data_IF_422511109693
#
_entry.id   IF_422511109693
#
_cell.length_a   1.000
_cell.length_b   1.000
_cell.length_c   1.000
_cell.angle_alpha   90.00
_cell.angle_beta   90.00
_cell.angle_gamma   90.00
#
_symmetry.space_group_name_H-M   'P 1'
#
loop_
_entity.id
_entity.type
_entity.pdbx_description
1 polymer ?
#
# COMPACT_ATOMS: atom_id res chain seq x y z
N UNK A 1 -14.27 4.84 18.39
CA UNK A 1 -13.13 5.05 19.15
C UNK A 1 -11.76 6.34 18.35
N UNK A 2 -12.46 6.86 17.24
CA UNK A 2 -11.41 8.18 16.35
C UNK A 2 -11.65 9.45 17.01
N UNK A 3 -12.98 9.65 17.80
CA UNK A 3 -13.12 11.35 18.11
C UNK A 3 -12.40 11.65 19.17
N UNK A 4 -11.14 11.20 19.48
CA UNK A 4 -10.42 12.06 20.53
C UNK A 4 -8.98 12.33 20.39
N UNK A 5 -8.78 12.32 18.90
CA UNK A 5 -7.70 13.25 18.47
C UNK A 5 -7.92 14.74 18.19
N UNK A 6 -9.19 15.29 18.76
CA UNK A 6 -9.62 16.72 17.97
C UNK A 6 -9.61 17.31 19.13
N UNK A 7 -9.06 16.82 20.59
CA UNK A 7 -8.66 17.57 22.24
C UNK A 7 -7.12 17.57 22.48
N UNK A 8 -6.28 17.10 21.53
CA UNK A 8 -4.80 17.56 22.12
C UNK A 8 -4.80 19.14 21.63
N UNK A 9 -4.00 19.19 22.70
CA UNK A 9 -3.83 20.96 22.87
C UNK A 9 -3.18 21.73 22.30
N UNK A 10 -3.49 23.07 22.39
CA UNK A 10 -2.27 23.68 21.29
C UNK A 10 -0.64 23.84 21.90
N UNK A 11 0.18 23.08 21.07
CA UNK A 11 1.14 22.76 21.33
C UNK A 11 2.51 22.23 20.59
N UNK A 12 2.68 22.43 19.36
CA UNK A 12 3.51 21.89 18.52
C UNK A 12 2.49 21.27 17.15
N UNK A 13 2.01 21.63 16.34
CA UNK A 13 1.68 21.62 14.71
C UNK A 13 3.05 21.39 14.26
N UNK A 14 2.93 19.78 14.09
CA UNK A 14 3.85 19.26 12.84
C UNK A 14 2.16 19.25 12.00
N UNK A 15 2.59 20.07 11.36
CA UNK A 15 1.94 20.54 10.43
C UNK A 15 2.27 19.55 9.44
N UNK A 16 1.59 18.31 9.15
CA UNK A 16 1.42 17.62 7.84
C UNK A 16 0.40 19.06 6.94
N UNK A 17 1.41 19.16 6.39
CA UNK A 17 0.55 19.91 5.32
C UNK A 17 -0.68 18.41 4.91
N UNK A 18 -1.83 18.24 4.83
CA UNK A 18 -3.07 17.52 4.22
C UNK A 18 -2.51 17.99 3.19
N UNK A 19 -1.27 16.71 2.26
CA UNK A 19 -1.26 16.82 0.69
C UNK A 19 -3.06 16.36 0.45
N UNK A 20 -4.18 17.12 0.63
CA UNK A 20 -5.30 17.00 0.12
C UNK A 20 -5.53 16.10 -1.23
N UNK A 21 -3.91 16.01 -1.63
CA UNK A 21 -4.38 15.06 -2.83
C UNK A 21 -4.83 13.65 -2.40
N UNK A 22 -6.32 13.05 -2.78
CA UNK A 22 -6.81 12.22 -2.84
C UNK A 22 -6.15 10.77 -3.67
N UNK A 23 -6.89 11.01 -5.20
CA UNK A 23 -6.76 10.40 -6.10
C UNK A 23 -6.83 10.95 -7.24
N UNK A 24 -6.04 10.94 -7.84
CA UNK A 24 -6.25 11.59 -9.58
C UNK A 24 -6.54 10.36 -10.57
N UNK A 25 -7.18 10.48 -11.99
CA UNK A 25 -7.51 9.33 -12.22
C UNK A 25 -7.89 9.62 -13.99
N UNK A 26 -7.25 9.80 -15.01
CA UNK A 26 -6.82 10.27 -16.28
C UNK A 26 -6.40 9.24 -17.44
N UNK A 27 -7.28 9.27 -18.65
CA UNK A 27 -6.25 9.05 -19.79
C UNK A 27 -5.29 9.34 -20.15
N UNK A 28 -4.24 8.82 -20.59
CA UNK A 28 -2.98 9.13 -21.32
C UNK A 28 -2.66 8.24 -22.34
N UNK A 29 -2.87 8.54 -23.75
CA UNK A 29 -2.57 7.69 -24.87
C UNK A 29 -3.41 6.26 -24.81
N UNK A 30 -2.73 4.66 -24.52
CA UNK A 30 -3.21 3.79 -24.40
C UNK A 30 -2.76 3.32 -23.08
N UNK A 31 -3.70 4.26 -22.07
CA UNK A 31 -3.07 3.89 -21.06
C UNK A 31 -4.41 4.57 -20.11
N UNK A 32 -5.13 4.07 -19.24
CA UNK A 32 -6.02 5.10 -17.74
C UNK A 32 -4.38 4.49 -16.46
N UNK A 33 -4.52 6.20 -16.30
CA UNK A 33 -3.69 6.55 -15.22
C UNK A 33 -4.50 6.46 -14.11
N UNK A 34 -3.78 5.87 -13.00
CA UNK A 34 -4.61 6.12 -11.43
C UNK A 34 -3.72 6.23 -10.57
N UNK A 35 -3.54 7.13 -9.89
CA UNK A 35 -2.52 8.18 -9.19
C UNK A 35 -2.50 8.26 -7.87
N UNK A 36 -2.10 7.59 -6.89
CA UNK A 36 -3.12 7.30 -5.24
C UNK A 36 -2.10 7.81 -4.34
N UNK A 37 -2.24 8.85 -3.93
CA UNK A 37 -0.85 9.69 -3.33
C UNK A 37 -1.09 9.06 -1.39
N UNK A 38 -2.49 8.70 -1.15
CA UNK A 38 -2.26 8.01 0.12
C UNK A 38 -3.66 6.85 -0.35
N UNK A 39 -3.34 5.97 0.66
CA UNK A 39 -4.28 4.84 1.59
C UNK A 39 -4.92 5.08 2.49
N UNK A 40 -5.08 6.23 2.86
CA UNK A 40 -6.36 7.10 3.85
C UNK A 40 -7.66 6.04 3.84
N UNK A 41 -8.37 5.91 4.38
CA UNK A 41 -9.77 5.26 4.63
C UNK A 41 -10.59 6.05 4.11
N UNK A 42 -10.47 7.25 3.73
CA UNK A 42 -10.92 7.60 3.01
C UNK A 42 -11.57 7.52 1.38
N UNK A 43 -10.20 7.54 1.21
CA UNK A 43 -9.97 6.71 -0.12
C UNK A 43 -10.95 5.60 -0.87
N UNK A 44 -11.79 4.85 0.06
CA UNK A 44 -12.51 3.94 -0.54
C UNK A 44 -13.83 4.90 -1.40
N UNK A 45 -14.12 6.04 -0.42
CA UNK A 45 -14.97 6.54 -1.74
C UNK A 45 -14.75 7.35 -3.21
N UNK A 46 -13.47 7.52 -3.00
CA UNK A 46 -12.95 7.81 -4.45
C UNK A 46 -12.84 6.14 -5.91
N UNK A 47 -12.74 5.60 -4.90
CA UNK A 47 -12.85 3.87 -5.73
C UNK A 47 -13.91 3.95 -6.45
N UNK A 48 -15.47 4.39 -6.19
CA UNK A 48 -16.56 4.54 -6.84
C UNK A 48 -16.47 5.44 -7.95
N UNK A 49 -16.05 6.77 -8.33
CA UNK A 49 -15.67 7.32 -8.82
C UNK A 49 -14.42 6.90 -10.40
N UNK A 50 -13.35 6.23 -9.40
CA UNK A 50 -12.44 5.55 -10.60
C UNK A 50 -13.55 4.68 -11.42
N UNK A 51 -13.92 3.93 -10.63
CA UNK A 51 -15.23 2.92 -11.22
C UNK A 51 -15.89 3.23 -12.11
N UNK A 52 -16.59 4.44 -12.23
CA UNK A 52 -17.22 5.48 -13.44
C UNK A 52 -16.54 5.91 -14.15
N UNK A 53 -15.30 6.07 -13.90
CA UNK A 53 -14.39 6.62 -14.82
C UNK A 53 -14.12 5.31 -15.81
N UNK A 54 -13.55 4.28 -15.15
CA UNK A 54 -13.23 2.90 -16.02
C UNK A 54 -14.12 2.50 -16.70
N UNK A 55 -15.44 3.02 -16.75
CA UNK A 55 -16.46 2.12 -17.70
C UNK A 55 -16.21 2.88 -19.18
N UNK A 56 -15.87 3.95 -19.22
CA UNK A 56 -16.00 4.62 -20.17
C UNK A 56 -14.25 4.76 -21.23
N UNK A 57 -13.59 3.96 -20.43
CA UNK A 57 -12.46 3.64 -20.76
C UNK A 57 -12.49 2.44 -21.71
N UNK A 58 -11.87 2.41 -22.84
CA UNK A 58 -11.90 1.00 -23.92
C UNK A 58 -10.65 0.61 -23.87
N UNK A 59 -9.44 0.93 -23.55
CA UNK A 59 -8.46 -0.09 -23.55
C UNK A 59 -7.89 -1.37 -22.60
N UNK A 60 -6.94 -1.51 -22.33
CA UNK A 60 -6.45 -2.77 -21.76
C UNK A 60 -5.43 -2.65 -20.84
N UNK A 61 -4.87 -1.48 -20.76
CA UNK A 61 -3.77 -0.99 -20.23
C UNK A 61 -3.76 -0.08 -18.76
N UNK A 62 -3.77 -0.75 -17.71
CA UNK A 62 -3.87 0.36 -16.75
C UNK A 62 -2.25 1.01 -15.87
N UNK A 63 -2.02 2.07 -15.64
CA UNK A 63 -0.81 2.34 -15.14
C UNK A 63 -1.41 3.11 -13.66
N UNK A 64 -1.00 2.57 -12.07
CA UNK A 64 -1.07 2.60 -10.92
C UNK A 64 0.04 3.28 -10.50
N UNK A 65 -0.27 4.35 -9.96
CA UNK A 65 0.99 5.36 -9.59
C UNK A 65 1.21 5.28 -7.89
N UNK A 66 2.02 5.01 -7.42
CA UNK A 66 2.21 4.72 -6.03
C UNK A 66 3.56 5.65 -5.17
N UNK A 67 4.09 6.21 -6.21
CA UNK A 67 5.39 6.20 -5.77
C UNK A 67 5.95 7.54 -4.58
N UNK A 68 5.11 8.11 -4.56
CA UNK A 68 4.64 8.91 -3.51
C UNK A 68 3.88 8.56 -2.18
N UNK A 69 3.62 7.28 -2.44
CA UNK A 69 2.27 7.41 -1.17
C UNK A 69 2.65 6.51 0.22
N UNK A 70 2.60 7.10 0.84
CA UNK A 70 3.47 6.76 2.47
C UNK A 70 2.74 5.93 2.74
N UNK A 71 1.20 5.33 2.44
CA UNK A 71 0.52 3.67 2.94
C UNK A 71 -1.01 4.71 3.40
N UNK A 72 -1.26 3.91 4.31
CA UNK A 72 -2.35 4.30 5.10
C UNK A 72 -3.10 2.72 5.34
N UNK A 73 -4.64 2.50 5.07
CA UNK A 73 -4.88 1.12 5.37
C UNK A 73 -4.78 0.04 4.00
N UNK A 74 -4.17 -1.28 4.43
CA UNK A 74 -4.69 -2.05 3.41
C UNK A 74 -6.11 -2.28 2.24
N UNK A 75 -6.81 -2.16 3.37
CA UNK A 75 -8.47 -2.36 2.89
C UNK A 75 -8.42 -1.53 1.48
N UNK A 76 -8.02 0.19 0.90
CA UNK A 76 -8.11 0.74 0.23
C UNK A 76 -7.60 -0.01 -1.15
N UNK A 77 -6.46 -0.80 -0.87
CA UNK A 77 -5.87 -1.12 -2.54
C UNK A 77 -5.72 -2.42 -2.74
N UNK A 78 -6.25 -3.30 -1.92
CA UNK A 78 -7.16 -4.28 -1.77
C UNK A 78 -8.64 -4.12 -2.81
N UNK A 79 -9.17 -3.21 -1.64
CA UNK A 79 -10.73 -3.06 -2.78
C UNK A 79 -10.46 -2.57 -4.42
N UNK A 80 -9.03 -1.92 -4.26
CA UNK A 80 -8.91 -1.58 -5.84
C UNK A 80 -8.55 -2.82 -6.43
N UNK A 81 -7.44 -3.85 -6.25
CA UNK A 81 -7.39 -4.78 -6.94
C UNK A 81 -8.42 -5.89 -7.29
N UNK A 82 -10.07 -5.92 -6.11
CA UNK A 82 -11.05 -6.95 -6.40
C UNK A 82 -12.34 -6.03 -7.65
N UNK A 83 -11.41 -4.93 -8.20
CA UNK A 83 -12.51 -4.43 -9.22
C UNK A 83 -11.62 -4.31 -10.46
N UNK A 84 -9.98 -3.94 -10.40
CA UNK A 84 -9.37 -4.74 -11.61
C UNK A 84 -9.12 -5.97 -12.06
N UNK A 85 -9.26 -6.98 -11.27
CA UNK A 85 -8.81 -8.06 -11.44
C UNK A 85 -10.38 -9.13 -12.33
N UNK A 86 -10.07 -9.68 -12.78
CA UNK A 86 -10.95 -11.07 -13.23
C UNK A 86 -10.94 -12.31 -12.50
N UNK A 87 -9.91 -12.44 -11.52
CA UNK A 87 -9.52 -13.52 -10.70
C UNK A 87 -9.44 -13.50 -9.18
N UNK A 88 -9.80 -13.99 -8.18
CA UNK A 88 -9.54 -14.60 -6.78
C UNK A 88 -7.86 -14.33 -6.27
N UNK A 89 -7.58 -13.41 -5.79
CA UNK A 89 -6.36 -13.97 -5.11
C UNK A 89 -6.31 -14.21 -3.70
N UNK A 90 -5.06 -15.70 -3.39
CA UNK A 90 -4.77 -15.49 -1.83
C UNK A 90 -3.20 -15.70 -2.12
N UNK A 91 -2.95 -14.41 -1.28
CA UNK A 91 -1.42 -14.27 -1.00
C UNK A 91 -1.37 -14.77 0.07
N UNK A 92 0.39 -15.42 0.56
CA UNK A 92 0.89 -15.42 1.89
C UNK A 92 1.94 -14.85 2.15
N UNK A 93 2.46 -14.27 3.17
CA UNK A 93 3.59 -13.82 3.07
C UNK A 93 4.20 -13.91 4.50
N UNK A 94 5.33 -14.86 4.64
CA UNK A 94 5.81 -14.87 6.09
C UNK A 94 6.68 -13.85 6.55
N UNK A 95 6.36 -12.86 7.75
CA UNK A 95 6.68 -11.95 8.51
C UNK A 95 7.64 -12.58 9.71
N UNK A 96 8.95 -12.01 9.88
CA UNK A 96 9.63 -11.84 10.93
C UNK A 96 9.38 -10.92 11.59
N UNK A 97 9.64 -11.04 13.19
CA UNK A 97 9.70 -10.20 13.93
C UNK A 97 10.92 -10.33 15.06
N UNK A 98 10.64 -9.55 16.24
CA UNK A 98 11.28 -9.25 17.23
C UNK A 98 10.86 -8.80 18.39
N UNK A 99 11.20 -8.95 19.48
CA UNK A 99 10.90 -8.23 20.97
C UNK A 99 9.81 -8.78 21.72
N UNK A 100 9.38 -8.65 22.15
CA UNK A 100 7.96 -9.42 23.49
C UNK A 100 7.10 -8.57 23.08
N UNK A 101 7.21 -7.17 23.35
CA UNK A 101 5.72 -6.27 22.91
C UNK A 101 5.50 -6.50 21.72
N UNK A 102 6.23 -6.98 20.80
CA UNK A 102 6.11 -7.03 19.58
C UNK A 102 4.98 -8.34 18.95
N UNK A 103 5.77 -9.42 19.58
CA UNK A 103 5.18 -10.94 20.01
C UNK A 103 3.94 -10.75 20.42
N UNK A 104 3.40 -10.38 21.57
CA UNK A 104 2.14 -10.00 21.90
C UNK A 104 1.09 -9.58 21.16
N UNK A 105 1.72 -8.42 21.05
CA UNK A 105 1.02 -7.43 20.14
C UNK A 105 0.56 -7.78 18.87
N UNK A 106 1.20 -8.80 17.85
CA UNK A 106 0.81 -9.72 16.78
C UNK A 106 0.10 -11.11 17.74
N UNK A 107 0.28 -11.12 18.44
CA UNK A 107 -1.01 -12.24 19.31
C UNK A 107 -2.45 -11.66 19.41
N UNK A 108 -2.61 -10.47 20.10
CA UNK A 108 -3.51 -10.07 20.50
C UNK A 108 -4.71 -9.45 19.03
N UNK A 109 -3.92 -9.79 17.73
CA UNK A 109 -5.04 -9.51 16.53
C UNK A 109 -5.59 -11.80 16.06
N UNK A 110 -5.33 -12.63 17.19
CA UNK A 110 -5.87 -13.81 16.94
C UNK A 110 -4.90 -14.84 16.41
N UNK A 111 -3.44 -13.85 15.87
CA UNK A 111 -2.75 -14.87 14.21
C UNK A 111 -1.66 -15.69 15.32
N UNK A 112 -1.70 -16.90 14.64
CA UNK A 112 -0.73 -17.49 15.68
C UNK A 112 1.04 -17.31 15.04
N UNK A 113 1.58 -17.15 16.10
CA UNK A 113 2.91 -16.70 15.99
C UNK A 113 3.94 -18.32 16.38
N UNK A 114 4.79 -18.12 15.56
CA UNK A 114 5.61 -19.32 15.89
C UNK A 114 7.23 -18.50 16.62
N UNK A 115 7.58 -19.41 17.31
CA UNK A 115 9.35 -19.16 17.85
C UNK A 115 9.27 -18.45 19.11
N UNK A 116 10.29 -18.13 19.39
CA UNK A 116 10.66 -17.30 20.63
C UNK A 116 10.40 -15.30 20.44
N UNK A 117 10.28 -15.04 22.22
CA UNK A 117 10.17 -13.38 22.07
C UNK A 117 11.66 -12.51 21.47
N UNK A 118 12.50 -13.27 21.50
CA UNK A 118 13.94 -12.81 20.80
C UNK A 118 13.67 -13.15 18.90
N UNK A 119 12.89 -13.70 18.68
CA UNK A 119 12.64 -14.07 16.90
C UNK A 119 11.49 -14.80 16.63
N UNK A 120 10.42 -14.29 16.60
CA UNK A 120 9.42 -15.03 16.02
C UNK A 120 8.90 -14.69 14.58
N UNK A 121 7.57 -15.60 13.94
CA UNK A 121 7.13 -15.36 12.83
C UNK A 121 6.23 -15.69 12.68
N UNK A 122 5.05 -15.13 11.78
CA UNK A 122 3.56 -15.07 11.48
C UNK A 122 3.80 -14.75 10.07
N UNK A 123 2.45 -15.76 9.74
CA UNK A 123 1.41 -15.59 8.22
C UNK A 123 0.81 -14.66 7.96
N UNK A 124 0.94 -13.62 7.09
CA UNK A 124 0.13 -12.91 6.93
C UNK A 124 -0.59 -13.03 5.81
N UNK A 125 -1.69 -12.99 6.00
CA UNK A 125 -2.83 -13.40 4.53
C UNK A 125 -3.47 -12.79 3.78
N UNK A 126 -3.03 -11.95 2.67
CA UNK A 126 -4.05 -11.43 1.96
C UNK A 126 -5.04 -12.44 1.07
N UNK A 127 -5.83 -12.48 1.28
CA UNK A 127 -7.60 -12.95 0.24
C UNK A 127 -8.62 -11.62 0.13
N UNK A 128 -8.50 -11.74 -1.96
CA UNK A 128 -9.07 -10.85 -2.34
C UNK A 128 -9.98 -11.47 -3.13
N UNK A 129 -11.47 -11.65 -2.98
CA UNK A 129 -12.76 -12.10 -3.68
C UNK A 129 -12.26 -10.78 -5.26
N UNK A 130 -12.47 -11.38 -6.30
CA UNK A 130 -12.99 -10.23 -7.44
C UNK A 130 -14.29 -9.93 -7.37
N UNK A 131 -14.38 -8.81 -7.50
CA UNK A 131 -15.71 -8.27 -8.10
C UNK A 131 -16.51 -8.21 -9.13
N UNK A 132 -14.88 -8.67 -10.50
CA UNK A 132 -15.61 -8.85 -12.01
C UNK A 132 -15.88 -7.57 -12.36
N UNK A 133 -15.34 -6.64 -12.16
CA UNK A 133 -15.68 -5.24 -12.36
C UNK A 133 -15.27 -5.18 -13.67
N UNK A 134 -14.02 -5.18 -13.81
CA UNK A 134 -12.59 -4.95 -15.18
C UNK A 134 -11.52 -6.22 -15.28
N UNK A 135 -11.41 -6.65 -16.33
CA UNK A 135 -10.40 -7.95 -16.21
C UNK A 135 -9.25 -6.98 -17.13
N UNK A 136 -8.19 -6.16 -16.88
CA UNK A 136 -7.40 -5.74 -17.23
C UNK A 136 -6.15 -6.74 -17.51
N UNK A 137 -5.75 -6.69 -18.62
CA UNK A 137 -4.78 -7.91 -19.33
C UNK A 137 -3.31 -7.05 -18.59
N UNK A 138 -3.11 -6.03 -18.81
CA UNK A 138 -1.85 -5.35 -18.50
C UNK A 138 -1.73 -4.05 -17.15
N UNK A 139 -1.97 -4.63 -16.46
CA UNK A 139 -1.32 -3.45 -15.14
C UNK A 139 -0.17 -3.20 -14.84
N UNK A 140 0.07 -2.11 -14.43
CA UNK A 140 1.46 -2.14 -14.28
C UNK A 140 1.18 -0.88 -13.24
N UNK A 141 2.42 -1.39 -11.82
CA UNK A 141 2.67 -0.80 -10.81
C UNK A 141 4.17 0.74 -10.35
N UNK A 142 3.95 2.00 -10.52
CA UNK A 142 4.64 2.67 -10.38
C UNK A 142 5.12 2.78 -8.79
N UNK A 143 6.19 2.55 -8.06
CA UNK A 143 6.58 2.68 -7.03
C UNK A 143 8.01 3.63 -6.67
N UNK A 144 8.43 4.08 -5.78
CA UNK A 144 9.14 4.96 -5.54
C UNK A 144 10.13 4.86 -3.95
N UNK A 145 10.85 5.74 -3.26
CA UNK A 145 11.38 5.50 -2.39
C UNK A 145 10.85 6.23 -1.74
N UNK A 146 9.92 6.69 -1.76
CA UNK A 146 8.85 7.34 -0.66
C UNK A 146 7.39 5.60 -0.23
N UNK A 147 6.91 5.09 -1.16
CA UNK A 147 6.29 4.02 -1.15
C UNK A 147 6.44 3.02 -0.01
N UNK A 148 5.77 3.42 0.79
CA UNK A 148 5.75 3.00 2.47
C UNK A 148 4.75 1.85 3.10
N UNK A 149 4.52 1.08 4.22
CA UNK A 149 3.43 0.86 4.69
C UNK A 149 2.80 0.07 3.45
N UNK A 150 1.37 0.88 4.07
CA UNK A 150 -0.01 -0.51 3.56
C UNK A 150 0.62 -0.53 1.21
N UNK A 151 0.94 0.89 1.18
CA UNK A 151 1.70 1.12 -0.53
C UNK A 151 2.74 -0.13 -0.79
N UNK A 152 3.54 -0.65 0.46
CA UNK A 152 4.75 -1.73 -0.10
C UNK A 152 3.85 -3.05 -0.14
N UNK A 153 3.13 -2.69 1.07
CA UNK A 153 2.32 -4.46 0.87
C UNK A 153 2.01 -4.55 -0.19
N UNK A 154 1.49 -3.35 -1.15
CA UNK A 154 0.34 -3.91 -2.20
C UNK A 154 1.63 -3.75 -3.46
N UNK A 155 2.53 -3.03 -3.67
CA UNK A 155 4.28 -2.98 -4.18
C UNK A 155 4.18 -5.19 -3.98
N UNK A 156 4.61 -5.35 -2.87
CA UNK A 156 4.63 -6.94 -2.88
C UNK A 156 3.57 -7.82 -3.05
N UNK A 157 2.71 -7.30 -2.76
CA UNK A 157 1.89 -8.42 -3.10
C UNK A 157 1.36 -8.15 -4.91
N UNK A 158 1.43 -7.44 -5.64
CA UNK A 158 1.96 -7.16 -7.07
C UNK A 158 2.64 -7.70 -7.97
N UNK A 159 3.99 -7.72 -6.86
CA UNK A 159 4.64 -8.84 -7.69
C UNK A 159 5.04 -9.96 -7.01
N UNK A 160 4.15 -9.98 -6.15
CA UNK A 160 4.25 -11.88 -5.92
C UNK A 160 3.15 -12.78 -6.47
N UNK A 161 2.40 -11.80 -6.60
CA UNK A 161 0.95 -12.45 -7.05
C UNK A 161 0.68 -12.13 -9.04
N UNK A 162 1.75 -11.64 -9.58
CA UNK A 162 1.50 -11.70 -10.78
C UNK A 162 0.80 -10.51 -11.05
N UNK A 163 -0.40 -9.56 -10.08
CA UNK A 163 -1.18 -8.42 -10.17
C UNK A 163 -0.60 -7.65 -10.88
N UNK A 164 0.57 -7.11 -11.07
CA UNK A 164 0.84 -5.79 -11.62
C UNK A 164 2.31 -6.08 -11.90
N UNK A 165 3.13 -5.65 -13.21
CA UNK A 165 4.11 -5.12 -13.43
C UNK A 165 4.93 -4.35 -12.66
N UNK A 166 5.36 -4.51 -11.76
CA UNK A 166 6.21 -3.47 -10.74
C UNK A 166 6.88 -2.85 -11.15
N UNK A 167 7.17 -1.31 -11.63
CA UNK A 167 8.22 -0.81 -12.11
C UNK A 167 8.62 0.75 -10.84
N UNK A 168 10.03 1.05 -11.02
CA UNK A 168 10.40 2.20 -10.22
C UNK A 168 11.75 2.02 -9.47
N UNK A 169 11.67 2.67 -7.81
CA UNK A 169 12.33 2.64 -7.29
C UNK A 169 12.34 1.46 -6.53
N UNK A 170 13.18 1.00 -5.65
CA UNK A 170 12.92 0.05 -4.16
C UNK A 170 12.27 0.92 -3.40
N UNK A 171 11.29 0.18 -2.70
CA UNK A 171 10.46 1.00 -1.23
C UNK A 171 11.08 1.70 0.08
N UNK A 172 9.88 2.29 0.53
CA UNK A 172 10.79 2.49 1.95
C UNK A 172 10.22 1.52 3.04
N UNK A 173 9.47 0.36 2.38
CA UNK A 173 9.18 -1.17 2.95
C UNK A 173 8.34 -0.78 4.25
N UNK A 174 8.32 -1.98 5.07
CA UNK A 174 7.07 -1.51 6.34
C UNK A 174 5.78 -2.53 5.88
N UNK A 175 5.65 -2.89 4.59
CA UNK A 175 4.11 -3.64 4.49
C UNK A 175 4.15 -4.83 5.49
N UNK A 176 4.00 -4.71 6.52
CA UNK A 176 3.84 -5.86 7.24
C UNK A 176 2.62 -6.53 7.83
N UNK A 177 1.12 -5.62 6.80
CA UNK A 177 0.16 -5.94 7.32
C UNK A 177 -0.70 -5.98 8.38
N UNK A 178 -0.12 -5.34 9.22
CA UNK A 178 -0.81 -4.72 11.03
C UNK A 178 -0.51 -3.20 11.16
N UNK A 179 -1.22 -3.04 11.91
CA UNK A 179 -0.70 -1.72 12.41
C UNK A 179 -0.07 -1.15 12.96
N UNK A 180 0.80 0.19 13.41
CA UNK A 180 2.17 0.01 14.37
C UNK A 180 1.39 0.33 15.53
N UNK A 181 2.19 -0.20 16.97
CA UNK A 181 1.88 0.03 18.06
C UNK A 181 1.80 1.59 18.63
N UNK A 182 0.70 1.93 19.00
CA UNK A 182 0.45 3.50 19.82
C UNK A 182 1.18 3.20 21.44
N UNK A 183 1.84 3.76 21.69
CA UNK A 183 2.72 3.74 23.26
C UNK A 183 2.33 5.28 23.61
N UNK A 184 2.11 5.63 24.91
CA UNK A 184 1.14 6.84 25.18
C UNK A 184 2.49 7.12 26.62
N UNK A 185 3.11 7.83 26.11
CA UNK A 185 4.24 8.51 27.23
C UNK A 185 3.23 8.87 28.11
N UNK A 186 3.40 8.68 29.39
CA UNK A 186 2.29 8.87 30.85
C UNK A 186 2.45 10.65 31.50
N UNK A 187 3.98 11.08 31.40
CA UNK A 187 4.22 12.54 31.77
C UNK A 187 3.87 13.30 30.56
N UNK A 188 4.22 13.02 29.35
CA UNK A 188 3.98 14.35 28.52
C UNK A 188 2.78 14.14 27.44
N UNK A 189 2.08 12.87 27.60
CA UNK A 189 0.89 12.81 26.56
C UNK A 189 1.21 12.33 25.32
N UNK A 190 2.73 12.28 24.85
CA UNK A 190 3.33 12.32 23.84
C UNK A 190 2.62 10.84 23.11
N UNK A 191 2.09 10.93 22.08
CA UNK A 191 2.06 9.27 21.29
C UNK A 191 2.92 8.94 20.62
N UNK A 192 3.71 8.02 20.79
CA UNK A 192 4.90 7.50 19.95
C UNK A 192 4.38 6.41 18.70
N UNK A 193 4.32 6.50 17.60
CA UNK A 193 4.08 5.00 17.00
C UNK A 193 5.36 4.27 16.83
N UNK A 194 5.58 3.26 17.12
CA UNK A 194 5.79 1.66 17.15
C UNK A 194 6.08 0.79 15.76
N UNK A 195 6.92 0.39 15.45
CA UNK A 195 7.09 -0.86 14.48
C UNK A 195 6.06 -1.79 15.26
N UNK A 196 5.16 -2.49 14.46
CA UNK A 196 4.40 -3.76 15.03
C UNK A 196 5.50 -4.81 15.46
N UNK A 197 6.05 -5.20 14.33
CA UNK A 197 7.57 -5.91 14.61
C UNK A 197 8.69 -6.44 14.95
N UNK A 198 9.46 -4.98 15.39
CA UNK A 198 10.61 -4.43 15.87
C UNK A 198 11.37 -5.33 15.02
N UNK A 199 11.58 -4.86 13.56
CA UNK A 199 12.58 -5.27 12.36
C UNK A 199 12.79 -3.84 11.60
N UNK A 200 13.86 -4.17 11.55
CA UNK A 200 14.08 -3.23 9.77
C UNK A 200 13.10 -3.32 8.84
N UNK A 201 12.92 -2.24 8.46
CA UNK A 201 11.64 -2.72 7.01
C UNK A 201 12.51 -3.64 6.24
N UNK A 202 11.51 -4.39 5.81
CA UNK A 202 11.67 -5.71 4.44
C UNK A 202 11.41 -4.81 3.48
N UNK A 203 12.27 -3.56 1.88
CA UNK A 203 11.71 -3.17 1.04
C UNK A 203 11.66 -4.09 -0.05
N UNK A 204 10.37 -3.88 -0.52
CA UNK A 204 10.23 -3.89 -2.17
C UNK A 204 11.10 -3.70 -3.12
N UNK A 205 11.96 -4.52 -3.99
CA UNK A 205 12.44 -4.16 -5.26
C UNK A 205 11.42 -4.15 -6.11
N UNK A 206 11.41 -3.32 -7.35
CA UNK A 206 10.65 -3.66 -8.59
C UNK A 206 11.17 -4.58 -9.19
N UNK A 207 10.08 -5.17 -10.62
CA UNK A 207 10.80 -5.75 -11.55
C UNK A 207 11.90 -5.06 -12.44
N UNK A 208 11.32 -3.95 -12.55
CA UNK A 208 11.91 -3.03 -13.25
C UNK A 208 12.29 -1.46 -13.00
N UNK A 209 13.84 -1.42 -12.89
CA UNK A 209 14.55 -0.45 -12.10
C UNK A 209 14.72 0.96 -13.00
N UNK A 210 13.88 1.72 -12.78
CA UNK A 210 13.79 3.42 -13.33
C UNK A 210 14.88 4.57 -12.52
N UNK A 211 15.34 5.63 -12.92
CA UNK A 211 15.95 6.37 -11.82
C UNK A 211 14.63 7.64 -12.07
N UNK A 212 14.30 7.80 -13.03
CA UNK A 212 12.94 8.84 -13.64
C UNK A 212 11.49 8.06 -13.36
N UNK A 213 10.78 8.59 -12.40
CA UNK A 213 9.49 7.76 -12.41
C UNK A 213 8.21 8.25 -12.36
N UNK A 214 8.33 9.37 -13.40
CA UNK A 214 7.56 10.35 -14.38
C UNK A 214 6.66 9.34 -15.29
N UNK A 215 5.31 9.50 -14.81
CA UNK A 215 4.09 8.64 -15.58
C UNK A 215 4.84 8.46 -17.53
N UNK A 216 5.11 9.74 -17.58
CA UNK A 216 5.25 9.76 -19.32
C UNK A 216 7.04 8.69 -19.71
N UNK A 217 7.44 8.56 -18.69
CA UNK A 217 8.94 8.06 -18.83
C UNK A 217 8.68 6.79 -18.55
N UNK A 218 8.10 5.82 -17.59
CA UNK A 218 6.97 4.77 -17.56
C UNK A 218 6.46 4.34 -19.16
N UNK A 219 5.40 5.39 -19.36
CA UNK A 219 4.75 4.83 -20.74
C UNK A 219 5.81 4.72 -21.96
N UNK A 220 6.70 5.37 -21.93
CA UNK A 220 8.04 4.99 -23.01
C UNK A 220 8.44 3.91 -22.80
N UNK A 221 8.91 3.71 -21.42
CA UNK A 221 9.45 2.87 -21.30
C UNK A 221 8.92 1.44 -21.41
N UNK A 222 7.66 1.51 -20.93
CA UNK A 222 6.55 0.14 -21.20
C UNK A 222 6.02 -0.48 -23.00
N UNK A 223 6.49 0.31 -23.47
CA UNK A 223 6.19 0.79 -24.85
C UNK A 223 7.37 0.63 -25.69
N UNK A 224 8.49 0.90 -25.53
CA UNK A 224 9.92 0.62 -25.69
C UNK A 224 10.27 -0.68 -25.74
N UNK A 225 10.33 -1.23 -24.75
CA UNK A 225 10.18 -2.76 -24.03
C UNK A 225 9.05 -3.57 -24.58
N UNK A 226 8.27 -3.62 -24.85
CA UNK A 226 6.90 -4.12 -25.38
C UNK A 226 6.58 -5.45 -23.70
N UNK A 227 6.85 -4.50 -22.58
CA UNK A 227 6.30 -5.61 -22.01
C UNK A 227 4.88 -4.60 -20.94
#
# INVERSE_FOLDING_TARGET
MFDSYSKLGKGTSYLHEENDRGVDCYEDGEFFVIEFHSFDISMLNSLAQINEELQDFHGDKIIIDISDNEGGSDIVWKKLVSYLSGADYRYKSKITGHGRASKKYVESYDIDVQGSESKFSYIDCIDIQSEKLFDFKKVYLIMGDKTFSAADSFARFSKSTGFATVIGKESAGFGTGLDPMLLNLPYTNVLVMLDSVGKYPETTKPKYELNNICIKDVEQYIVTNNI
#
